data_IF_523917492451
#
_entry.id   IF_523917492451
#
_cell.length_a   1.000
_cell.length_b   1.000
_cell.length_c   1.000
_cell.angle_alpha   90.00
_cell.angle_beta   90.00
_cell.angle_gamma   90.00
#
_symmetry.space_group_name_H-M   'P 1'
#
loop_
_entity.id
_entity.type
_entity.pdbx_description
1 polymer ?
#
# COMPACT_ATOMS: atom_id res chain seq x y z
N UNK A 1 2.48 -3.66 37.48
CA UNK A 1 2.68 -4.45 36.30
C UNK A 1 2.20 -3.20 35.00
N UNK A 2 3.46 -2.94 34.30
CA UNK A 2 2.83 -1.49 33.53
C UNK A 2 3.30 -2.58 31.63
N UNK A 3 1.84 -2.75 31.36
CA UNK A 3 1.43 -3.35 29.89
C UNK A 3 0.55 -2.16 29.26
N UNK A 4 0.54 -1.00 28.99
CA UNK A 4 0.00 0.17 28.17
C UNK A 4 0.45 0.80 27.33
N UNK A 5 2.00 0.93 26.80
CA UNK A 5 2.62 2.08 26.90
C UNK A 5 3.12 1.39 25.38
N UNK A 6 2.90 0.11 24.94
CA UNK A 6 3.94 -0.56 23.61
C UNK A 6 3.07 -0.18 22.59
N UNK A 7 1.25 -0.48 22.73
CA UNK A 7 0.36 -0.35 21.65
C UNK A 7 0.08 1.22 21.06
N UNK A 8 0.25 2.09 21.42
CA UNK A 8 -0.21 3.79 21.66
C UNK A 8 0.89 4.40 20.55
N UNK A 9 1.99 3.41 20.00
CA UNK A 9 2.68 4.56 18.57
C UNK A 9 2.30 3.87 17.51
N UNK A 10 1.58 2.32 17.25
CA UNK A 10 1.43 2.12 16.05
C UNK A 10 0.22 2.38 15.47
N UNK A 11 -0.69 3.18 16.06
CA UNK A 11 -2.51 4.24 15.92
C UNK A 11 -1.59 5.52 15.23
N UNK A 12 -0.74 5.76 15.70
CA UNK A 12 -0.83 7.61 15.95
C UNK A 12 -0.46 7.80 14.13
N UNK A 13 -0.62 7.66 13.30
CA UNK A 13 -0.32 8.24 12.06
C UNK A 13 -0.59 7.37 10.88
N UNK A 14 -1.82 6.18 10.90
CA UNK A 14 -1.81 5.64 9.90
C UNK A 14 -2.01 6.19 8.49
N UNK A 15 -3.10 7.07 8.51
CA UNK A 15 -3.84 7.62 7.16
C UNK A 15 -2.15 8.96 6.81
N UNK A 16 -1.37 9.23 7.89
CA UNK A 16 -0.26 10.14 7.28
C UNK A 16 0.97 9.24 6.58
N UNK A 17 1.37 7.99 7.36
CA UNK A 17 1.66 6.74 6.35
C UNK A 17 0.96 6.10 5.36
N UNK A 18 0.11 6.37 4.89
CA UNK A 18 -0.49 5.89 3.73
C UNK A 18 -0.74 7.42 2.83
N UNK A 19 -0.95 8.01 3.01
CA UNK A 19 -1.08 9.77 2.24
C UNK A 19 0.22 10.57 2.54
N UNK A 20 1.40 9.61 2.71
CA UNK A 20 2.57 10.63 3.09
C UNK A 20 3.64 11.94 2.15
N UNK A 21 2.76 11.59 0.87
CA UNK A 21 3.31 12.06 -0.58
C UNK A 21 2.37 11.79 -1.40
N UNK A 22 2.22 13.24 -2.84
CA UNK A 22 1.80 12.07 -3.86
C UNK A 22 1.67 11.57 -4.87
N UNK A 23 3.16 10.96 -4.43
CA UNK A 23 3.93 9.74 -5.22
C UNK A 23 3.33 8.59 -4.27
N UNK A 24 3.69 8.42 -3.10
CA UNK A 24 2.89 7.24 -2.41
C UNK A 24 1.50 7.29 -2.49
N UNK A 25 0.74 8.16 -2.31
CA UNK A 25 -0.56 7.76 -2.50
C UNK A 25 -1.14 7.80 -3.68
N UNK A 26 -0.28 7.77 -4.71
CA UNK A 26 -0.49 7.54 -6.21
C UNK A 26 -0.14 5.73 -6.16
N UNK A 27 0.79 5.19 -5.83
CA UNK A 27 0.84 3.56 -5.59
C UNK A 27 -0.10 3.36 -4.74
N UNK A 28 -0.50 4.04 -3.71
CA UNK A 28 -1.44 3.15 -3.03
C UNK A 28 -2.43 3.16 -3.62
N UNK A 29 -3.42 4.12 -4.32
CA UNK A 29 -4.60 3.87 -4.91
C UNK A 29 -4.27 3.07 -6.64
N UNK A 30 -3.16 3.26 -6.99
CA UNK A 30 -2.93 1.43 -7.59
C UNK A 30 -3.21 0.73 -7.62
N UNK A 31 -2.70 0.19 -6.44
CA UNK A 31 -3.22 -0.94 -5.54
C UNK A 31 -4.22 -1.48 -5.31
N UNK A 32 -5.09 -0.21 -4.66
CA UNK A 32 -6.79 -0.32 -4.18
C UNK A 32 -7.10 -0.36 -5.08
N UNK A 33 -7.64 0.06 -6.49
CA UNK A 33 -7.89 0.18 -7.73
C UNK A 33 -7.97 -1.57 -8.60
N UNK A 34 -6.51 -2.29 -7.99
CA UNK A 34 -6.62 -3.93 -8.10
C UNK A 34 -6.20 -4.34 -7.64
N UNK A 35 -6.64 -4.71 -6.23
CA UNK A 35 -6.51 -5.52 -5.28
C UNK A 35 -6.08 -7.21 -5.09
N UNK A 36 -6.48 -7.37 -6.22
CA UNK A 36 -6.26 -9.05 -6.71
C UNK A 36 -4.87 -9.44 -7.52
N UNK A 37 -4.55 -8.25 -8.27
CA UNK A 37 -3.31 -8.16 -9.04
C UNK A 37 -2.23 -8.19 -8.48
N UNK A 38 -1.19 -9.28 -9.22
CA UNK A 38 0.49 -8.97 -9.10
C UNK A 38 1.16 -7.97 -9.55
N UNK A 39 1.90 -7.08 -8.78
CA UNK A 39 2.65 -6.06 -9.85
C UNK A 39 4.33 -6.53 -9.04
N UNK A 40 5.54 -5.91 -10.47
CA UNK A 40 6.48 -6.24 -9.98
C UNK A 40 6.91 -4.39 -10.43
N UNK A 41 7.94 -3.75 -9.87
CA UNK A 41 8.32 -2.79 -9.40
C UNK A 41 8.40 -1.97 -10.86
N UNK A 42 8.58 -2.48 -11.95
CA UNK A 42 9.20 -2.09 -13.17
C UNK A 42 7.22 -1.61 -14.51
N UNK A 43 6.24 -2.44 -13.73
CA UNK A 43 4.90 -2.60 -13.81
C UNK A 43 4.72 -1.56 -13.02
N UNK A 44 4.57 -1.20 -11.73
CA UNK A 44 4.24 -0.07 -10.82
C UNK A 44 5.05 1.25 -11.24
N UNK A 45 6.26 1.38 -12.00
CA UNK A 45 6.78 2.57 -12.57
C UNK A 45 5.81 2.71 -13.40
N UNK A 46 5.69 2.32 -14.51
CA UNK A 46 5.16 1.78 -15.77
C UNK A 46 3.97 3.01 -16.06
N UNK A 47 2.66 2.00 -14.76
CA UNK A 47 1.49 2.16 -14.68
C UNK A 47 1.24 2.82 -14.20
N UNK A 48 2.19 3.69 -13.04
CA UNK A 48 2.09 4.94 -12.29
C UNK A 48 2.80 6.57 -12.46
N UNK A 49 3.42 6.37 -13.77
CA UNK A 49 4.36 7.24 -14.53
C UNK A 49 4.77 7.61 -13.37
N UNK A 50 5.48 6.97 -12.42
CA UNK A 50 6.55 7.53 -11.10
C UNK A 50 7.52 6.59 -12.18
N UNK A 51 9.15 7.36 -11.62
CA UNK A 51 10.48 7.41 -11.82
C UNK A 51 10.54 5.78 -11.13
N UNK A 52 11.15 5.10 -10.88
CA UNK A 52 12.00 3.72 -10.40
C UNK A 52 12.51 3.54 -9.22
N UNK A 53 12.98 4.71 -9.20
CA UNK A 53 14.01 5.36 -8.27
C UNK A 53 12.69 5.88 -6.99
N UNK A 54 11.99 6.18 -7.24
CA UNK A 54 10.57 6.93 -6.92
C UNK A 54 9.93 5.66 -6.20
N UNK A 55 9.61 5.06 -7.18
CA UNK A 55 8.73 3.30 -6.56
C UNK A 55 9.30 2.96 -5.66
N UNK A 56 10.70 2.68 -5.81
CA UNK A 56 11.59 1.62 -4.50
C UNK A 56 11.47 2.77 -3.57
N UNK A 57 11.44 4.22 -3.35
CA UNK A 57 11.64 4.64 -1.91
C UNK A 57 9.85 4.76 -1.35
N UNK A 58 9.04 4.52 -2.18
CA UNK A 58 7.68 4.49 -1.41
C UNK A 58 7.15 2.90 -1.21
N UNK A 59 7.86 2.24 -2.11
CA UNK A 59 7.59 0.82 -1.89
C UNK A 59 7.87 0.31 -0.10
N UNK A 60 8.71 0.50 0.33
CA UNK A 60 8.93 0.16 1.30
C UNK A 60 8.69 0.60 2.64
N UNK A 61 7.93 1.83 2.62
CA UNK A 61 7.01 2.01 3.78
C UNK A 61 5.79 1.19 3.78
N UNK A 62 4.98 1.19 3.03
CA UNK A 62 3.92 0.46 2.28
C UNK A 62 4.01 -1.19 2.90
N UNK A 63 4.94 -1.71 2.50
CA UNK A 63 5.55 -3.20 2.59
C UNK A 63 6.03 -3.43 4.40
N UNK A 64 6.44 -2.46 4.80
CA UNK A 64 6.67 -2.16 6.27
C UNK A 64 5.38 -1.78 7.23
N UNK A 65 4.21 -1.22 6.58
CA UNK A 65 2.96 -0.78 7.02
C UNK A 65 2.43 -2.51 7.22
N UNK A 66 2.93 -3.31 6.26
CA UNK A 66 1.98 -4.04 5.99
C UNK A 66 0.77 -4.07 5.39
N UNK A 67 0.25 -3.10 4.46
CA UNK A 67 -0.36 -2.96 3.58
C UNK A 67 -0.27 -3.34 1.90
N UNK A 68 1.21 -3.48 1.78
CA UNK A 68 1.67 -4.18 0.28
C UNK A 68 1.98 -5.72 0.97
N UNK A 69 1.77 -6.68 0.59
CA UNK A 69 2.84 -8.03 0.81
C UNK A 69 3.59 -7.99 -0.48
N UNK A 70 4.87 -8.16 -0.22
CA UNK A 70 5.85 -9.19 -1.02
C UNK A 70 5.66 -10.67 -1.45
N UNK A 71 5.92 -10.98 -1.88
CA UNK A 71 6.28 -12.25 -2.39
C UNK A 71 7.30 -12.46 -3.35
N UNK A 72 8.34 -13.48 -2.78
CA UNK A 72 9.33 -13.97 -3.75
C UNK A 72 9.51 -14.91 -4.44
N UNK A 73 9.26 -14.99 -5.82
CA UNK A 73 9.17 -16.28 -6.77
C UNK A 73 10.58 -16.18 -7.48
N UNK A 74 11.45 -17.73 -6.73
CA UNK A 74 12.56 -17.77 -6.93
C UNK A 74 13.61 -17.29 -6.36
N UNK A 75 14.19 -16.65 -6.97
CA UNK A 75 15.52 -16.02 -6.78
C UNK A 75 15.70 -14.67 -6.97
N UNK A 76 14.99 -14.56 -8.12
CA UNK A 76 15.26 -12.88 -8.72
C UNK A 76 13.98 -11.79 -8.77
N UNK A 77 12.73 -12.54 -8.88
CA UNK A 77 11.53 -11.94 -9.00
C UNK A 77 10.96 -11.88 -7.48
N UNK A 78 10.50 -10.64 -7.90
CA UNK A 78 9.75 -10.03 -6.85
C UNK A 78 8.55 -9.05 -7.37
N UNK A 79 7.31 -9.45 -6.66
CA UNK A 79 6.05 -9.52 -6.82
C UNK A 79 5.18 -8.88 -5.49
N UNK A 80 4.66 -7.93 -5.55
CA UNK A 80 3.53 -7.25 -5.04
C UNK A 80 2.34 -6.96 -4.82
N UNK A 81 1.54 -7.31 -4.09
CA UNK A 81 -0.01 -7.27 -4.04
C UNK A 81 -0.41 -6.37 -2.63
N UNK A 82 -1.59 -5.92 -2.93
CA UNK A 82 -2.20 -5.69 -1.87
C UNK A 82 -2.37 -6.43 -0.52
N UNK A 83 -2.61 -6.64 0.74
CA UNK A 83 -2.67 -7.54 1.85
C UNK A 83 -4.15 -7.63 1.95
N UNK A 84 -4.47 -8.00 1.26
CA UNK A 84 -6.51 -8.41 1.45
C UNK A 84 -6.79 -9.46 2.66
N UNK A 85 -5.92 -9.44 3.73
CA UNK A 85 -6.32 -10.47 4.42
C UNK A 85 -6.04 -10.33 5.71
N UNK A 86 -5.49 -8.65 6.13
CA UNK A 86 -5.37 -7.59 7.01
C UNK A 86 -6.54 -6.59 6.83
N UNK A 87 -7.04 -6.77 8.62
CA UNK A 87 -7.64 -6.26 8.64
C UNK A 87 -7.94 -4.43 8.39
N UNK A 88 -6.83 -4.13 8.79
CA UNK A 88 -6.89 -2.13 8.43
C UNK A 88 -6.82 -2.14 6.63
N UNK A 89 -6.07 -3.41 6.10
CA UNK A 89 -6.07 -3.32 4.81
C UNK A 89 -7.76 -3.29 3.70
N UNK A 90 -8.21 -4.30 4.38
CA UNK A 90 -9.83 -4.65 4.60
C UNK A 90 -10.69 -3.21 3.94
N UNK A 91 -10.86 -2.82 5.63
CA UNK A 91 -11.16 -0.97 5.60
C UNK A 91 -11.08 -0.41 4.65
N UNK A 92 -9.71 -0.01 4.25
CA UNK A 92 -9.05 0.93 3.77
C UNK A 92 -9.68 0.56 2.37
N UNK A 93 -9.62 -0.72 1.60
CA UNK A 93 -10.21 -1.17 0.49
C UNK A 93 -11.37 -1.05 0.28
N UNK A 94 -12.06 -1.33 1.43
CA UNK A 94 -13.74 -0.98 1.25
C UNK A 94 -14.13 0.62 1.22
N UNK A 95 -13.37 1.05 2.56
CA UNK A 95 -13.92 2.51 1.99
C UNK A 95 -13.69 2.96 0.57
N UNK A 96 -12.14 2.79 -0.14
CA UNK A 96 -12.04 3.27 -1.30
C UNK A 96 -12.85 3.18 -2.54
N UNK A 97 -13.64 1.77 -2.42
CA UNK A 97 -14.98 1.33 -3.39
C UNK A 97 -15.87 1.71 -2.94
N UNK A 98 -15.76 2.24 -1.56
CA UNK A 98 -17.19 3.20 -1.22
C UNK A 98 -17.69 4.44 -2.06
N UNK A 99 -16.44 5.37 -1.86
CA UNK A 99 -16.15 6.52 -2.51
C UNK A 99 -16.29 6.68 -3.75
N UNK A 100 -15.39 5.83 -4.07
CA UNK A 100 -14.75 5.72 -5.70
C UNK A 100 -16.11 6.48 -6.93
N UNK A 101 -17.55 5.63 -6.73
CA UNK A 101 -18.25 5.50 -7.53
C UNK A 101 -18.87 7.11 -7.73
N UNK A 102 -18.46 8.04 -6.66
CA UNK A 102 -19.11 9.11 -6.47
C UNK A 102 -17.85 10.17 -6.83
N UNK A 103 -16.80 9.90 -7.29
CA UNK A 103 -15.63 10.41 -7.94
C UNK A 103 -15.66 10.98 -9.58
N UNK A 104 -16.28 9.49 -9.64
CA UNK A 104 -16.09 9.63 -11.28
C UNK A 104 -17.56 9.99 -12.26
N UNK A 105 -18.21 11.06 -11.41
CA UNK A 105 -19.08 11.23 -12.32
C UNK A 105 -19.12 13.01 -12.72
#
# INVERSE_FOLDING_TARGET
MNETIGESQEVQKLLEKIFSSRAQTRVVQHFLDRPKEFFNLSRIAKETGLAHSTIHRVMQPLVDLGLIKEIKVGQQIRLFILETEDHKTKILADFYSQIKPYLES
#
